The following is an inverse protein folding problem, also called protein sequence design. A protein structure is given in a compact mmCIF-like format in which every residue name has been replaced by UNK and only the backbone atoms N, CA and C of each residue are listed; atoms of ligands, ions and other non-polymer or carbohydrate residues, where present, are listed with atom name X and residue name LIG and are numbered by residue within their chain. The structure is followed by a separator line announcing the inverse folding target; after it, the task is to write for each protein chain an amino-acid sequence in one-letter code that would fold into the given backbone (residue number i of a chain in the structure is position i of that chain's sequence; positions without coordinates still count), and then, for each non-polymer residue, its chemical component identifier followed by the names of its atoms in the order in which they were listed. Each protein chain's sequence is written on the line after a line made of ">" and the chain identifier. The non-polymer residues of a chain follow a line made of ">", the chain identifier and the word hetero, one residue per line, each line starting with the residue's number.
data_IF_537951579924
#
_entry.id   IF_537951579924
#
_cell.length_a   1.000
_cell.length_b   1.000
_cell.length_c   1.000
_cell.angle_alpha   90.00
_cell.angle_beta   90.00
_cell.angle_gamma   90.00
#
_symmetry.space_group_name_H-M   'P 1'
#
loop_
_entity.id
_entity.type
_entity.pdbx_description
1 polymer ?
#
# COMPACT_ATOMS: atom_id res chain seq x y z
N UNK A 1 8.29 4.28 0.21
CA UNK A 1 6.85 4.72 0.73
C UNK A 1 7.18 5.42 2.32
N UNK A 2 6.36 7.15 2.55
CA UNK A 2 7.08 7.67 3.04
C UNK A 2 5.86 7.98 4.51
N UNK A 3 6.01 8.60 5.91
CA UNK A 3 4.78 8.93 6.92
C UNK A 3 4.51 7.78 7.65
N UNK A 4 3.81 7.66 8.59
CA UNK A 4 3.83 6.65 9.91
C UNK A 4 3.03 5.16 9.31
N UNK A 5 2.55 5.27 8.28
CA UNK A 5 2.10 3.67 7.70
C UNK A 5 3.22 2.98 6.78
N UNK A 6 4.29 4.17 6.46
CA UNK A 6 4.98 3.92 5.24
C UNK A 6 5.90 2.30 5.11
N UNK A 7 6.43 2.12 6.54
CA UNK A 7 7.20 0.70 6.16
C UNK A 7 6.24 -0.77 6.20
N UNK A 8 4.93 -0.08 6.66
CA UNK A 8 3.92 -1.47 6.57
C UNK A 8 3.51 -1.39 5.33
N UNK A 9 3.20 -0.58 4.31
CA UNK A 9 2.64 -0.42 3.41
C UNK A 9 4.04 -0.48 2.43
N UNK A 10 5.48 -0.07 2.21
CA UNK A 10 6.37 -0.90 1.74
C UNK A 10 6.60 -2.58 1.84
N UNK A 11 6.34 -2.82 3.09
CA UNK A 11 6.26 -4.23 3.20
C UNK A 11 5.40 -4.75 2.62
N UNK A 12 4.19 -4.58 2.53
CA UNK A 12 3.32 -5.33 2.35
C UNK A 12 3.35 -5.25 0.91
N UNK A 13 3.48 -4.01 -0.01
CA UNK A 13 3.97 -3.65 -1.36
C UNK A 13 4.99 -4.81 -2.31
N UNK A 14 5.70 -4.53 -1.44
CA UNK A 14 7.29 -5.81 -1.73
C UNK A 14 6.61 -7.27 -1.78
N UNK A 15 6.08 -7.55 -1.01
CA UNK A 15 5.88 -9.24 -0.83
C UNK A 15 4.42 -9.64 -2.12
N UNK A 16 3.69 -8.22 -2.43
CA UNK A 16 2.55 -8.48 -3.27
C UNK A 16 3.38 -8.66 -4.94
N UNK A 17 4.34 -7.43 -4.69
CA UNK A 17 4.94 -6.99 -6.34
C UNK A 17 5.87 -8.64 -6.66
N UNK A 18 6.74 -9.23 -5.57
CA UNK A 18 7.54 -9.89 -5.56
C UNK A 18 6.57 -11.78 -5.88
N UNK A 19 5.17 -11.95 -5.23
CA UNK A 19 4.50 -13.06 -4.97
C UNK A 19 3.23 -13.02 -5.92
N UNK A 20 3.09 -11.74 -6.60
CA UNK A 20 1.12 -12.06 -7.29
C UNK A 20 2.03 -11.21 -8.69
N UNK A 21 0.86 -11.40 -9.41
CA UNK A 21 0.36 -11.14 -10.72
C UNK A 21 -0.21 -9.65 -11.00
N UNK A 22 -0.07 -9.34 -9.62
CA UNK A 22 -1.01 -7.93 -9.52
C UNK A 22 -0.67 -6.70 -9.99
N UNK A 23 -1.82 -5.74 -10.99
CA UNK A 23 -0.52 -4.35 -11.66
C UNK A 23 -0.50 -3.96 -10.03
N UNK A 24 0.31 -2.75 -10.82
CA UNK A 24 0.92 -1.67 -9.55
C UNK A 24 -0.31 -1.19 -9.23
N UNK A 25 -1.39 -0.14 -9.35
CA UNK A 25 -2.48 -0.02 -8.42
C UNK A 25 -3.09 -1.01 -7.66
N UNK A 26 -3.32 -2.31 -8.18
CA UNK A 26 -3.74 -3.36 -7.10
C UNK A 26 -2.62 -2.97 -6.08
N UNK A 27 -1.62 -3.04 -6.41
CA UNK A 27 -0.57 -3.78 -5.18
C UNK A 27 -0.55 -2.61 -4.25
N UNK A 28 -0.78 -1.25 -4.86
CA UNK A 28 -0.91 -0.05 -3.71
C UNK A 28 -2.17 0.06 -3.24
N UNK A 29 -3.11 0.08 -3.62
CA UNK A 29 -4.43 -0.20 -2.87
C UNK A 29 -4.27 -1.53 -1.71
N UNK A 30 -3.85 -2.45 -2.56
CA UNK A 30 -3.62 -3.47 -0.95
C UNK A 30 -2.83 -2.98 0.25
N UNK A 31 -1.84 -2.51 -0.13
CA UNK A 31 -0.49 -2.59 0.51
C UNK A 31 -0.98 -1.03 1.21
N UNK A 32 -1.86 -0.47 0.70
CA UNK A 32 -2.54 1.12 1.66
C UNK A 32 -3.69 0.61 2.62
N UNK A 33 -4.46 -0.22 2.15
CA UNK A 33 -5.51 -0.82 3.19
C UNK A 33 -4.93 -1.53 4.62
N UNK A 34 -3.62 -2.67 4.03
CA UNK A 34 -3.07 -3.30 4.98
C UNK A 34 -1.93 -2.14 6.08
N UNK A 35 -1.81 -0.83 5.50
CA UNK A 35 -1.01 -0.01 6.47
C UNK A 35 -2.19 0.47 7.58
N UNK A 36 -3.49 1.06 7.01
CA UNK A 36 -4.60 1.45 7.45
C UNK A 36 -4.78 0.68 8.62
N UNK A 37 -4.97 -0.86 8.36
CA UNK A 37 -5.26 -1.45 9.41
C UNK A 37 -3.88 -2.29 10.74
N UNK A 38 -3.00 -1.67 9.97
CA UNK A 38 -2.10 -1.56 11.07
C UNK A 38 -1.62 -0.38 11.55
N UNK A 39 -1.35 1.00 11.69
CA UNK A 39 -1.04 2.08 11.69
C UNK A 39 -1.76 3.30 12.33
N UNK A 40 -2.10 3.20 13.42
CA UNK A 40 -3.12 4.01 13.98
C UNK A 40 -3.29 5.46 13.83
N UNK A 41 -2.27 6.09 12.85
CA UNK A 41 -2.06 7.16 12.36
C UNK A 41 -2.60 7.08 10.42
N UNK A 42 -2.48 5.80 9.76
CA UNK A 42 -3.18 5.60 8.77
C UNK A 42 -4.43 5.28 8.00
N UNK A 43 -5.55 5.73 7.92
CA UNK A 43 -6.61 5.54 7.61
C UNK A 43 -7.16 4.70 6.16
N UNK A 44 -8.08 4.11 6.15
CA UNK A 44 -8.45 3.81 4.92
C UNK A 44 -8.89 4.22 3.94
N UNK A 45 -9.19 5.77 4.04
CA UNK A 45 -9.37 6.91 2.70
C UNK A 45 -8.04 7.08 2.22
N UNK A 46 -8.04 6.08 1.12
CA UNK A 46 -6.82 6.38 -0.11
C UNK A 46 -7.72 6.81 -1.02
N UNK A 47 -6.16 7.77 -1.46
CA UNK A 47 -6.52 8.47 -2.83
C UNK A 47 -5.35 7.98 -3.31
N UNK A 48 -5.50 7.70 -4.94
CA UNK A 48 -4.59 6.68 -5.70
C UNK A 48 -4.92 7.89 -6.94
N UNK A 49 -3.68 8.14 -7.28
CA UNK A 49 -3.27 8.92 -8.61
C UNK A 49 -2.23 7.95 -9.36
N UNK A 50 -2.39 7.68 -11.01
CA UNK A 50 -1.99 6.98 -11.87
C UNK A 50 -1.53 7.72 -12.99
N UNK A 51 -0.21 7.48 -13.57
CA UNK A 51 0.11 8.28 -14.75
C UNK A 51 -0.04 6.91 -15.98
N UNK A 52 -0.66 7.56 -17.09
CA UNK A 52 -1.06 6.75 -18.29
C UNK A 52 0.30 6.38 -19.12
#
# INVERSE_FOLDING_TARGET
>A
AIGSGGSYALAAAKALYDHTDLSAREIVESSMKIAANICIYTNDHITLEEIL
#
